data_IF_401625926126
#
_entry.id   IF_401625926126
#
_cell.length_a   1.000
_cell.length_b   1.000
_cell.length_c   1.000
_cell.angle_alpha   90.00
_cell.angle_beta   90.00
_cell.angle_gamma   90.00
#
_symmetry.space_group_name_H-M   'P 1'
#
loop_
_entity.id
_entity.type
_entity.pdbx_description
1 polymer ?
#
# COMPACT_ATOMS: atom_id res chain seq x y z
N UNK A 1 4.30 -0.23 -8.30
CA UNK A 1 4.35 -1.66 -9.30
C UNK A 1 4.12 -1.11 -10.91
N UNK A 2 2.90 -0.76 -11.21
CA UNK A 2 2.84 -0.31 -12.30
C UNK A 2 3.53 0.50 -12.76
N UNK A 3 4.15 1.18 -12.14
CA UNK A 3 5.44 2.07 -12.94
C UNK A 3 6.64 1.27 -13.37
N UNK A 4 7.35 0.26 -12.67
CA UNK A 4 7.93 -0.87 -13.47
C UNK A 4 7.40 -1.71 -14.53
N UNK A 5 6.41 -2.20 -14.40
CA UNK A 5 5.38 -2.51 -15.81
C UNK A 5 5.25 -2.02 -17.38
N UNK A 6 4.98 -0.18 -16.50
CA UNK A 6 4.94 0.87 -17.87
C UNK A 6 6.30 0.87 -17.86
N UNK A 7 7.81 0.87 -17.32
CA UNK A 7 9.14 1.24 -17.47
C UNK A 7 9.90 0.15 -18.50
N UNK A 8 9.52 -1.02 -18.22
CA UNK A 8 9.74 -2.10 -19.16
C UNK A 8 8.86 -2.48 -20.39
N UNK A 9 7.71 -1.41 -20.34
CA UNK A 9 7.06 -2.22 -21.81
C UNK A 9 6.26 -2.78 -21.55
N UNK A 10 5.83 -4.16 -20.67
CA UNK A 10 5.24 -4.94 -20.81
C UNK A 10 3.40 -5.52 -20.98
N UNK A 11 3.80 -5.58 -22.52
CA UNK A 11 2.23 -5.49 -23.05
C UNK A 11 1.87 -6.92 -22.58
N UNK A 12 0.00 -6.46 -22.49
CA UNK A 12 -0.87 -5.85 -22.67
C UNK A 12 -0.63 -4.82 -21.33
N UNK A 13 0.00 -5.32 -20.27
CA UNK A 13 -0.31 -4.73 -19.01
C UNK A 13 -0.01 -3.01 -18.79
N UNK A 14 1.28 -2.77 -19.87
CA UNK A 14 1.83 -1.01 -19.71
C UNK A 14 0.37 -0.19 -19.89
N UNK A 15 -0.86 -0.49 -20.59
CA UNK A 15 -1.81 0.48 -20.40
C UNK A 15 -2.22 0.23 -19.31
N UNK A 16 -2.90 1.17 -18.38
CA UNK A 16 -3.30 1.67 -17.23
C UNK A 16 -4.86 0.68 -17.09
N UNK A 17 -5.39 0.76 -18.26
CA UNK A 17 -6.76 0.05 -18.08
C UNK A 17 -6.65 -1.52 -17.92
N UNK A 18 -5.67 -2.00 -18.39
CA UNK A 18 -5.58 -3.63 -18.77
C UNK A 18 -4.73 -4.23 -17.28
N UNK A 19 -3.96 -3.45 -16.50
CA UNK A 19 -3.33 -3.48 -15.40
C UNK A 19 -4.02 -2.98 -14.44
N UNK A 20 -5.11 -2.03 -14.46
CA UNK A 20 -5.96 -1.68 -13.46
C UNK A 20 -7.57 -2.92 -13.65
N UNK A 21 -7.47 -2.74 -14.55
CA UNK A 21 -8.62 -4.02 -14.20
C UNK A 21 -7.84 -5.92 -14.08
N UNK A 22 -6.90 -6.19 -14.44
CA UNK A 22 -6.64 -7.75 -14.55
C UNK A 22 -5.32 -8.01 -13.84
N UNK A 23 -5.10 -6.88 -12.74
CA UNK A 23 -3.84 -7.14 -11.71
C UNK A 23 -4.22 -6.33 -10.10
N UNK A 24 -4.55 -5.03 -10.73
CA UNK A 24 -5.11 -4.22 -9.63
C UNK A 24 -6.08 -4.51 -8.61
N UNK A 25 -6.84 -4.72 -9.55
CA UNK A 25 -8.48 -4.57 -9.06
C UNK A 25 -8.38 -5.81 -8.15
N UNK A 26 -8.47 -7.38 -9.05
CA UNK A 26 -8.07 -8.62 -8.47
C UNK A 26 -7.42 -8.67 -6.91
N UNK A 27 -6.01 -8.08 -6.96
CA UNK A 27 -5.32 -8.43 -5.80
C UNK A 27 -5.74 -7.57 -4.92
N UNK A 28 -6.87 -6.26 -5.02
CA UNK A 28 -7.16 -5.74 -4.14
C UNK A 28 -8.52 -6.64 -3.46
N UNK A 29 -8.82 -7.27 -4.02
CA UNK A 29 -10.37 -8.26 -3.76
C UNK A 29 -9.50 -9.62 -2.88
N UNK A 30 -8.53 -9.75 -2.91
CA UNK A 30 -7.37 -10.68 -2.25
C UNK A 30 -6.99 -12.31 -3.38
N UNK A 31 -7.17 -11.53 -4.79
CA UNK A 31 -6.73 -12.68 -5.51
C UNK A 31 -5.03 -12.15 -5.96
N UNK A 32 -4.40 -12.66 -5.28
CA UNK A 32 -2.93 -12.47 -5.52
C UNK A 32 -2.33 -13.21 -6.99
N UNK A 33 -2.74 -14.15 -7.05
CA UNK A 33 -2.18 -15.15 -8.04
C UNK A 33 -1.69 -14.09 -9.77
N UNK A 34 -2.86 -13.37 -10.38
CA UNK A 34 -2.23 -12.63 -11.55
C UNK A 34 -1.05 -11.44 -11.44
N UNK A 35 -1.09 -11.37 -9.96
CA UNK A 35 -0.09 -10.77 -10.00
C UNK A 35 1.37 -11.02 -9.59
N UNK A 36 1.54 -12.15 -8.54
CA UNK A 36 2.55 -12.76 -8.48
C UNK A 36 2.82 -13.10 -9.85
N UNK A 37 1.53 -14.01 -10.88
CA UNK A 37 2.13 -14.62 -12.08
C UNK A 37 3.30 -13.51 -13.08
N UNK A 38 2.53 -12.25 -13.13
CA UNK A 38 3.23 -11.42 -13.93
C UNK A 38 4.23 -11.08 -13.31
N UNK A 39 4.68 -10.80 -12.31
CA UNK A 39 6.34 -10.66 -11.20
C UNK A 39 6.86 -11.43 -11.92
N UNK A 40 6.14 -13.19 -12.05
CA UNK A 40 7.41 -14.13 -11.60
C UNK A 40 8.09 -14.36 -13.10
N UNK A 41 7.31 -14.00 -13.89
CA UNK A 41 7.73 -13.92 -15.35
C UNK A 41 8.72 -12.74 -15.85
N UNK A 42 8.57 -11.49 -15.21
CA UNK A 42 9.58 -10.25 -15.46
C UNK A 42 10.31 -10.29 -14.60
N UNK A 43 10.52 -10.91 -13.48
CA UNK A 43 11.76 -10.19 -12.59
C UNK A 43 12.02 -11.38 -12.11
N UNK A 44 13.92 -11.65 -12.03
CA UNK A 44 14.47 -12.34 -11.44
C UNK A 44 14.83 -12.44 -10.28
N UNK A 45 14.31 -12.90 -9.04
CA UNK A 45 14.77 -12.64 -7.91
C UNK A 45 15.24 -14.10 -6.81
N UNK A 46 17.06 -13.59 -6.44
CA UNK A 46 17.80 -14.86 -5.56
C UNK A 46 16.84 -14.03 -4.12
N UNK A 47 17.07 -15.37 -3.59
CA UNK A 47 16.97 -15.55 -1.84
C UNK A 47 18.35 -15.51 -1.28
N UNK A 48 18.68 -14.82 -0.35
CA UNK A 48 19.53 -15.27 0.52
C UNK A 48 19.46 -16.49 1.22
N UNK A 49 18.35 -17.25 1.34
CA UNK A 49 18.15 -18.53 1.88
C UNK A 49 18.86 -19.57 0.88
N UNK A 50 18.96 -19.07 -0.19
CA UNK A 50 19.42 -20.32 -0.75
C UNK A 50 20.73 -20.22 -1.05
N UNK A 51 21.74 -19.50 -0.48
CA UNK A 51 23.10 -18.94 0.40
C UNK A 51 23.28 -18.98 1.19
N UNK A 52 22.42 -19.23 2.41
CA UNK A 52 22.43 -19.48 3.75
C UNK A 52 23.63 -19.49 4.44
N UNK A 53 23.77 -21.08 4.00
CA UNK A 53 24.82 -22.24 3.95
C UNK A 53 26.33 -21.76 3.77
N UNK A 54 26.38 -20.78 2.99
CA UNK A 54 27.60 -20.16 2.84
C UNK A 54 28.37 -18.88 3.71
N UNK A 55 26.64 -18.24 3.98
CA UNK A 55 26.82 -16.63 4.72
C UNK A 55 27.28 -16.50 5.80
N UNK A 56 27.34 -17.95 6.43
CA UNK A 56 27.00 -17.54 8.41
C UNK A 56 26.32 -16.76 9.02
N UNK A 57 24.91 -16.29 8.25
CA UNK A 57 23.94 -15.43 8.47
C UNK A 57 23.89 -15.52 9.90
N UNK A 58 24.08 -13.91 10.55
CA UNK A 58 23.51 -14.22 12.55
C UNK A 58 22.07 -14.24 12.23
N UNK A 59 21.54 -14.59 13.43
CA UNK A 59 19.99 -14.09 13.54
C UNK A 59 19.20 -13.24 13.30
N UNK A 60 18.18 -13.15 12.14
CA UNK A 60 17.57 -11.66 12.17
C UNK A 60 16.94 -11.17 13.59
N UNK A 61 17.42 -10.11 14.10
CA UNK A 61 16.39 -9.44 15.18
C UNK A 61 16.03 -8.45 14.69
N UNK A 62 14.54 -8.38 15.30
CA UNK A 62 13.71 -6.79 15.20
C UNK A 62 13.37 -6.43 16.51
N UNK A 63 14.05 -4.96 16.61
CA UNK A 63 13.41 -4.81 17.77
C UNK A 63 12.29 -3.29 17.61
N UNK A 64 11.43 -3.42 18.06
CA UNK A 64 10.01 -2.80 18.40
C UNK A 64 10.38 -1.79 20.12
N UNK A 65 10.66 -0.60 19.75
CA UNK A 65 10.41 0.21 20.81
C UNK A 65 9.71 1.13 21.23
N UNK A 66 8.77 1.00 22.16
CA UNK A 66 7.73 1.55 22.81
C UNK A 66 7.96 3.35 23.58
N UNK A 67 7.56 4.01 22.57
CA UNK A 67 8.10 5.19 22.50
C UNK A 67 6.02 6.54 23.59
N UNK A 68 6.57 6.72 24.90
CA UNK A 68 5.56 7.71 25.51
C UNK A 68 5.60 8.82 25.15
N UNK A 69 4.65 9.41 24.73
CA UNK A 69 4.21 10.99 24.70
C UNK A 69 5.01 11.82 25.89
N UNK A 70 5.55 12.84 25.49
CA UNK A 70 5.56 14.30 26.69
C UNK A 70 4.47 14.61 26.70
N UNK A 71 4.34 15.46 27.58
CA UNK A 71 3.16 16.08 28.16
C UNK A 71 2.55 16.88 26.82
N UNK A 72 3.58 18.05 26.36
CA UNK A 72 3.91 18.39 25.21
C UNK A 72 3.08 18.08 24.08
N UNK A 73 3.94 17.01 23.57
CA UNK A 73 3.66 16.21 22.71
C UNK A 73 1.90 15.68 22.65
N UNK A 74 2.02 15.11 23.62
CA UNK A 74 0.65 14.50 23.83
C UNK A 74 -0.80 15.68 23.54
N UNK A 75 -0.59 17.07 24.26
CA UNK A 75 -0.96 18.23 24.28
C UNK A 75 -1.54 19.02 22.41
N UNK A 76 -0.34 19.10 22.06
CA UNK A 76 -0.21 19.47 20.23
C UNK A 76 -0.89 18.44 19.34
N UNK A 77 -0.60 16.39 19.40
CA UNK A 77 -0.95 15.40 18.96
C UNK A 77 -3.10 15.57 19.43
N UNK A 78 -3.40 15.94 20.85
CA UNK A 78 -4.85 15.87 20.71
C UNK A 78 -5.19 17.16 20.09
N UNK A 79 -5.11 18.21 20.65
CA UNK A 79 -5.23 19.25 19.39
C UNK A 79 -5.12 18.88 18.12
N UNK A 80 -4.79 18.89 17.43
CA UNK A 80 -4.55 18.34 16.05
C UNK A 80 -5.30 17.48 15.37
N UNK A 81 -5.50 16.41 16.74
CA UNK A 81 -6.51 15.23 16.01
C UNK A 81 -8.00 15.71 16.22
N UNK A 82 -8.15 16.74 17.17
CA UNK A 82 -9.40 17.53 17.11
C UNK A 82 -9.78 18.06 16.08
N UNK A 83 -8.39 18.96 15.70
CA UNK A 83 -8.80 19.50 13.98
C UNK A 83 -8.99 18.39 13.21
N UNK A 84 -8.34 17.79 12.80
CA UNK A 84 -8.57 16.95 11.80
C UNK A 84 -9.93 15.98 12.09
N UNK A 85 -10.44 15.54 13.09
CA UNK A 85 -11.56 15.20 12.74
C UNK A 85 -12.75 16.19 12.58
N UNK A 86 -12.61 17.41 13.08
CA UNK A 86 -13.68 17.93 12.43
C UNK A 86 -13.89 18.66 11.27
N UNK A 87 -12.51 18.71 10.44
CA UNK A 87 -12.07 19.04 8.77
C UNK A 87 -12.80 17.09 8.47
N UNK A 88 -12.54 16.15 8.69
CA UNK A 88 -12.69 14.92 8.15
C UNK A 88 -14.56 15.27 8.33
N UNK A 89 -15.00 15.03 9.34
CA UNK A 89 -16.53 15.23 9.42
C UNK A 89 -17.01 16.13 8.51
N UNK A 90 -17.21 17.46 8.07
CA UNK A 90 -17.74 18.27 6.99
C UNK A 90 -17.14 17.49 5.80
N UNK A 91 -15.90 16.94 5.36
CA UNK A 91 -15.33 16.74 4.26
C UNK A 91 -16.63 15.39 4.08
N UNK A 92 -16.67 14.53 5.24
CA UNK A 92 -17.43 13.23 4.82
C UNK A 92 -19.23 13.91 4.85
N UNK A 93 -19.79 15.01 5.36
CA UNK A 93 -21.18 15.61 5.18
C UNK A 93 -21.18 16.07 3.62
N UNK A 94 -19.78 16.62 3.05
CA UNK A 94 -20.18 16.87 2.13
C UNK A 94 -20.25 16.24 0.45
N UNK A 95 -19.41 14.72 0.92
CA UNK A 95 -19.47 13.48 0.39
C UNK A 95 -20.64 13.06 0.60
N UNK A 96 -21.49 12.91 1.55
CA UNK A 96 -22.94 12.06 1.51
C UNK A 96 -23.34 12.71 0.93
N UNK A 97 -23.70 14.39 1.09
CA UNK A 97 -24.87 15.45 0.15
C UNK A 97 -24.71 14.95 -1.21
N UNK A 98 -23.48 15.09 -1.39
CA UNK A 98 -23.40 14.93 -2.86
C UNK A 98 -23.61 13.97 -3.71
N UNK A 99 -23.57 12.13 -2.58
CA UNK A 99 -23.91 10.79 -3.64
C UNK A 99 -25.10 10.90 -2.93
N UNK A 100 -26.22 11.89 -2.76
CA UNK A 100 -27.69 11.81 -2.28
C UNK A 100 -28.27 12.58 -3.47
N UNK A 101 -27.47 13.88 -3.80
CA UNK A 101 -28.11 14.49 -5.26
C UNK A 101 -27.69 13.67 -6.84
N UNK A 102 -26.93 12.43 -6.66
CA UNK A 102 -26.61 12.02 -7.67
C UNK A 102 -27.87 11.02 -8.13
N UNK A 103 -28.23 10.18 -6.64
CA UNK A 103 -29.17 8.67 -6.87
C UNK A 103 -30.90 9.46 -6.54
N UNK A 104 -30.95 10.40 -7.03
CA UNK A 104 -32.41 11.20 -7.06
C UNK A 104 -32.82 11.29 -9.00
#
# INVERSE_FOLDING_TARGET
MYGLVLFLDAEPYCQSQWYRRLISQPYHQGHATPNVDLFSSLMWRNSKDDVAHELQLPEQTEQTHWLTFSLVEKYFYRKQREMCQTEASKVCMYITCSLRLFSA
#
